data_IF_691157025962
#
_entry.id   IF_691157025962
#
_cell.length_a   1.000
_cell.length_b   1.000
_cell.length_c   1.000
_cell.angle_alpha   90.00
_cell.angle_beta   90.00
_cell.angle_gamma   90.00
#
_symmetry.space_group_name_H-M   'P 1'
#
loop_
_entity.id
_entity.type
_entity.pdbx_description
1 polymer ?
#
# COMPACT_ATOMS: atom_id res chain seq x y z
N UNK A 1 -14.48 -20.99 -8.34
CA UNK A 1 -14.89 -19.48 -8.78
C UNK A 1 -13.68 -18.81 -8.19
N UNK A 2 -13.24 -17.70 -8.47
CA UNK A 2 -12.35 -16.37 -7.88
C UNK A 2 -13.55 -15.32 -7.90
N UNK A 3 -13.67 -15.32 -6.14
CA UNK A 3 -14.34 -14.12 -5.65
C UNK A 3 -13.27 -13.22 -5.41
N UNK A 4 -13.09 -11.93 -6.00
CA UNK A 4 -12.45 -10.89 -5.47
C UNK A 4 -13.35 -9.55 -4.61
N UNK A 5 -13.15 -9.54 -3.67
CA UNK A 5 -13.65 -8.43 -2.32
C UNK A 5 -12.65 -7.68 -2.07
N UNK A 6 -13.00 -6.64 -2.77
CA UNK A 6 -12.10 -5.36 -2.07
C UNK A 6 -12.42 -3.98 -0.87
N UNK A 7 -11.83 -4.74 0.12
CA UNK A 7 -12.22 -3.78 0.96
C UNK A 7 -11.27 -3.06 1.80
N UNK A 8 -12.15 -1.43 1.96
CA UNK A 8 -11.69 -0.24 2.21
C UNK A 8 -11.11 -0.37 3.58
N UNK A 9 -10.45 -0.28 4.52
CA UNK A 9 -10.27 -0.27 5.56
C UNK A 9 -9.87 0.93 6.55
N UNK A 10 -10.78 1.89 6.54
CA UNK A 10 -10.34 3.10 6.84
C UNK A 10 -11.24 3.80 8.22
N UNK A 11 -10.48 4.66 9.34
CA UNK A 11 -11.33 4.77 10.50
C UNK A 11 -12.63 6.01 10.15
N UNK A 12 -13.66 5.66 10.43
CA UNK A 12 -14.56 6.84 10.68
C UNK A 12 -14.10 7.69 11.84
N UNK A 13 -13.44 8.66 11.73
CA UNK A 13 -13.58 9.62 13.20
C UNK A 13 -15.04 10.63 12.65
N UNK A 14 -16.05 9.98 12.99
CA UNK A 14 -17.38 11.39 12.96
C UNK A 14 -17.16 12.32 14.05
N UNK A 15 -16.76 13.48 13.51
CA UNK A 15 -17.51 15.17 14.26
C UNK A 15 -17.85 15.56 13.39
N UNK A 16 -19.11 16.11 13.37
CA UNK A 16 -20.47 16.95 13.10
C UNK A 16 -19.63 18.30 14.51
N UNK A 17 -19.24 19.53 13.62
CA UNK A 17 -19.18 20.71 14.18
C UNK A 17 -19.56 21.70 13.41
N UNK A 18 -20.58 22.41 13.12
CA UNK A 18 -20.96 23.69 13.27
C UNK A 18 -20.06 24.72 12.11
N UNK A 19 -20.70 25.37 10.79
CA UNK A 19 -20.79 26.72 10.34
C UNK A 19 -20.60 27.93 11.30
N UNK A 20 -19.43 28.51 10.85
CA UNK A 20 -19.69 30.39 10.97
C UNK A 20 -18.84 30.96 9.71
N UNK A 21 -19.33 31.63 9.22
CA UNK A 21 -18.91 32.53 7.97
C UNK A 21 -18.44 33.89 9.00
N UNK A 22 -17.36 34.38 8.08
CA UNK A 22 -16.86 35.41 8.13
C UNK A 22 -15.60 35.55 6.80
N UNK A 23 -16.14 36.76 6.16
CA UNK A 23 -15.49 37.43 4.91
C UNK A 23 -14.76 38.18 5.51
N UNK A 24 -13.31 37.99 4.97
CA UNK A 24 -12.32 39.24 4.87
C UNK A 24 -11.29 39.02 3.86
N UNK A 25 -11.21 39.50 3.01
CA UNK A 25 -10.48 40.04 1.82
C UNK A 25 -9.31 40.31 1.82
N UNK A 26 -8.15 39.46 1.51
CA UNK A 26 -7.15 40.29 1.55
C UNK A 26 -6.28 39.71 0.69
N UNK A 27 -5.30 40.32 -0.28
CA UNK A 27 -4.62 40.00 -1.12
C UNK A 27 -3.63 38.41 -1.73
N UNK A 28 -3.83 38.42 -2.81
CA UNK A 28 -3.06 37.59 -3.81
C UNK A 28 -1.24 37.64 -4.34
N UNK A 29 -1.53 36.62 -2.45
CA UNK A 29 0.38 36.02 -3.12
C UNK A 29 0.13 34.94 -4.05
N UNK A 30 0.92 35.44 -5.44
CA UNK A 30 1.32 34.20 -5.88
C UNK A 30 1.94 33.07 -5.79
N UNK A 31 0.90 31.58 -5.18
CA UNK A 31 1.57 30.77 -4.83
C UNK A 31 2.16 29.85 -5.67
N UNK A 32 2.96 29.33 -5.70
CA UNK A 32 4.03 28.13 -6.85
C UNK A 32 3.26 27.58 -7.78
N UNK A 33 3.12 27.43 -8.74
CA UNK A 33 1.79 26.51 -9.66
C UNK A 33 2.29 25.55 -9.47
N UNK A 34 1.39 24.38 -8.98
CA UNK A 34 2.00 22.93 -8.87
C UNK A 34 1.79 22.34 -10.08
N UNK A 35 3.07 21.99 -10.41
CA UNK A 35 3.20 21.34 -11.70
C UNK A 35 2.13 20.14 -12.94
N UNK A 36 1.32 19.83 -11.21
CA UNK A 36 0.77 18.90 -11.48
C UNK A 36 -0.58 19.16 -12.18
N UNK A 37 -1.53 19.86 -12.48
CA UNK A 37 -2.58 20.13 -12.41
C UNK A 37 -3.00 20.18 -13.72
N UNK A 38 -2.07 19.49 -14.88
CA UNK A 38 -2.70 18.72 -16.44
C UNK A 38 -2.25 17.71 -16.20
N UNK A 39 -2.17 16.78 -15.75
CA UNK A 39 -2.24 15.44 -15.65
C UNK A 39 -3.78 14.55 -15.66
N UNK A 40 -3.52 13.93 -17.18
CA UNK A 40 -4.96 12.95 -17.24
C UNK A 40 -4.71 11.91 -16.33
N UNK A 41 -5.77 11.66 -15.47
CA UNK A 41 -6.10 10.49 -14.96
C UNK A 41 -6.67 9.50 -15.03
N UNK A 42 -6.01 7.86 -15.18
CA UNK A 42 -5.43 7.44 -14.02
C UNK A 42 -4.17 7.92 -14.33
N UNK A 43 -3.21 7.95 -13.88
CA UNK A 43 -1.84 8.29 -14.05
C UNK A 43 -0.96 7.01 -12.65
N UNK A 44 -0.08 6.86 -13.58
CA UNK A 44 1.15 5.18 -12.68
C UNK A 44 2.79 5.83 -13.11
N UNK A 45 3.29 5.22 -11.51
CA UNK A 45 4.50 5.94 -12.08
C UNK A 45 5.33 4.76 -11.23
N UNK A 46 6.24 4.04 -11.69
CA UNK A 46 6.95 2.65 -11.26
C UNK A 46 7.72 3.34 -10.32
N UNK A 47 7.90 4.62 -9.67
CA UNK A 47 9.14 5.38 -9.09
C UNK A 47 10.29 4.88 -9.48
N UNK A 48 10.86 4.42 -10.90
CA UNK A 48 12.38 4.25 -11.49
C UNK A 48 13.53 5.23 -11.05
N UNK A 49 13.04 6.77 -10.72
CA UNK A 49 13.82 7.47 -10.11
C UNK A 49 13.53 8.72 -8.86
N UNK A 50 14.52 9.65 -8.86
CA UNK A 50 14.41 10.45 -7.99
C UNK A 50 13.18 11.54 -7.56
N UNK A 51 12.74 12.19 -9.29
CA UNK A 51 11.55 12.82 -8.86
C UNK A 51 10.34 12.04 -9.20
N UNK A 52 9.76 10.83 -9.17
CA UNK A 52 8.57 10.59 -8.68
C UNK A 52 8.45 10.28 -7.35
N UNK A 53 9.72 9.14 -7.11
CA UNK A 53 10.12 9.27 -5.61
C UNK A 53 10.19 10.38 -4.76
N UNK A 54 10.79 11.49 -4.71
CA UNK A 54 10.22 12.09 -3.94
C UNK A 54 9.11 13.05 -4.16
N UNK A 55 8.57 12.92 -5.21
CA UNK A 55 7.00 13.62 -5.09
C UNK A 55 5.81 12.43 -4.16
N UNK A 56 6.28 11.09 -4.55
CA UNK A 56 5.24 10.27 -3.88
C UNK A 56 5.56 10.22 -1.96
N UNK A 57 7.17 10.05 -1.62
CA UNK A 57 7.14 10.63 -0.59
C UNK A 57 6.68 11.63 0.24
N UNK A 58 6.66 12.96 -0.36
CA UNK A 58 6.01 14.11 0.07
C UNK A 58 4.98 14.06 0.27
N UNK A 59 3.85 13.21 -0.38
CA UNK A 59 2.67 12.99 -0.34
C UNK A 59 2.22 11.88 0.96
N UNK A 60 3.33 11.01 1.12
CA UNK A 60 2.91 10.48 1.84
C UNK A 60 3.70 11.11 3.48
N UNK A 61 4.55 11.79 3.13
CA UNK A 61 4.69 12.66 4.91
C UNK A 61 3.84 13.18 4.92
N UNK A 62 3.12 14.11 4.50
CA UNK A 62 1.94 14.87 4.45
C UNK A 62 0.88 14.41 5.05
N UNK A 63 0.46 13.12 4.05
CA UNK A 63 -0.48 12.60 5.17
C UNK A 63 -0.16 11.81 6.34
N UNK A 64 1.01 11.87 7.28
CA UNK A 64 1.24 11.08 8.46
C UNK A 64 2.25 9.86 7.86
N UNK A 65 2.20 9.23 6.73
CA UNK A 65 2.37 7.75 6.76
C UNK A 65 3.71 7.69 7.32
N UNK A 66 4.31 6.57 8.22
CA UNK A 66 5.20 6.27 9.28
C UNK A 66 6.37 5.72 8.22
N UNK A 67 7.75 5.99 8.49
CA UNK A 67 8.83 5.31 7.59
C UNK A 67 8.89 5.84 6.32
N UNK A 68 8.81 6.47 6.09
CA UNK A 68 8.58 7.31 4.74
C UNK A 68 10.20 7.27 3.96
N UNK A 69 10.84 7.23 4.97
CA UNK A 69 12.60 7.53 4.75
C UNK A 69 12.90 6.07 4.41
N UNK A 70 12.65 5.26 5.34
CA UNK A 70 12.41 3.51 5.04
C UNK A 70 12.00 3.31 3.77
N UNK A 71 11.20 3.75 3.78
CA UNK A 71 10.13 3.40 2.29
C UNK A 71 10.96 3.85 0.66
N UNK A 72 11.48 4.97 0.98
CA UNK A 72 11.93 5.84 -0.19
C UNK A 72 13.03 5.01 0.13
N UNK A 73 14.61 4.63 0.66
CA UNK A 73 15.49 3.54 1.04
C UNK A 73 15.53 2.35 -0.32
N UNK A 74 13.91 1.66 0.07
CA UNK A 74 13.62 0.65 -0.49
C UNK A 74 13.19 0.48 -1.81
N UNK A 75 12.53 1.75 -2.58
CA UNK A 75 11.88 2.07 -3.70
C UNK A 75 13.45 2.01 -4.43
N UNK A 76 14.62 3.06 -3.96
CA UNK A 76 15.47 3.44 -4.45
C UNK A 76 16.61 2.34 -4.55
N UNK A 77 16.73 1.69 -3.57
CA UNK A 77 17.59 0.50 -3.61
C UNK A 77 16.88 -0.48 -4.90
N UNK A 78 15.94 -0.74 -4.85
CA UNK A 78 14.37 -1.39 -5.77
C UNK A 78 15.48 -1.00 -7.31
N UNK A 79 15.13 0.14 -7.48
CA UNK A 79 15.41 0.68 -9.04
C UNK A 79 16.74 1.00 -9.52
N UNK A 80 17.79 1.23 -8.74
CA UNK A 80 18.89 0.83 -8.62
C UNK A 80 19.37 -0.50 -9.25
N UNK A 81 18.60 -1.75 -8.52
CA UNK A 81 19.08 -2.51 -8.36
C UNK A 81 18.18 -3.02 -10.14
N UNK A 82 17.11 -3.02 -10.19
CA UNK A 82 16.45 -3.13 -11.96
C UNK A 82 17.62 -2.57 -13.08
N UNK A 83 17.68 -1.50 -12.52
CA UNK A 83 18.78 -1.02 -13.76
C UNK A 83 17.95 -0.14 -14.40
N UNK A 84 18.27 0.29 -15.53
CA UNK A 84 17.97 1.14 -16.75
C UNK A 84 17.54 0.56 -17.65
N UNK A 85 17.51 -1.12 -18.05
CA UNK A 85 16.71 -2.04 -18.77
C UNK A 85 15.36 -2.54 -18.58
N UNK A 86 15.14 -2.38 -17.61
CA UNK A 86 13.60 -2.99 -16.44
C UNK A 86 12.80 -2.14 -16.97
N UNK A 87 12.45 -0.67 -17.96
CA UNK A 87 11.86 0.41 -17.77
C UNK A 87 11.12 0.85 -17.03
N UNK A 88 11.63 1.18 -15.85
CA UNK A 88 11.23 1.64 -14.69
C UNK A 88 11.32 3.23 -14.72
N UNK A 89 10.37 3.65 -15.60
CA UNK A 89 10.34 5.10 -15.53
C UNK A 89 10.19 6.15 -14.40
N UNK A 90 11.09 7.52 -14.64
CA UNK A 90 10.78 8.18 -13.87
C UNK A 90 9.68 9.18 -13.76
N UNK A 91 8.42 8.95 -14.40
CA UNK A 91 7.38 10.06 -14.98
C UNK A 91 6.53 9.44 -14.74
N UNK A 92 5.23 9.92 -14.26
CA UNK A 92 4.11 10.00 -14.54
C UNK A 92 3.73 9.67 -16.15
N UNK A 93 2.56 8.14 -16.17
CA UNK A 93 2.47 8.20 -17.62
C UNK A 93 0.53 7.67 -17.56
N UNK A 94 -0.21 7.40 -18.26
CA UNK A 94 -1.45 7.10 -18.29
C UNK A 94 -1.26 5.03 -18.10
N UNK A 95 -2.02 5.12 -16.81
CA UNK A 95 -1.74 3.53 -16.24
C UNK A 95 -1.77 2.26 -16.89
N UNK A 96 -2.77 2.29 -18.05
CA UNK A 96 -2.59 1.14 -19.08
C UNK A 96 -1.40 1.04 -19.70
N UNK A 97 -0.91 2.02 -19.67
CA UNK A 97 0.93 1.92 -20.38
C UNK A 97 1.88 1.15 -19.47
N UNK A 98 1.44 1.13 -18.45
CA UNK A 98 2.77 1.13 -17.43
C UNK A 98 3.03 -0.75 -18.24
N UNK A 99 4.52 -0.92 -18.01
CA UNK A 99 4.97 -2.19 -18.43
C UNK A 99 6.54 -1.92 -18.02
N UNK A 100 6.94 -2.62 -16.80
CA UNK A 100 8.08 -2.97 -16.24
C UNK A 100 8.89 -3.95 -17.08
N UNK A 101 9.74 -4.67 -16.74
CA UNK A 101 10.40 -5.92 -17.60
C UNK A 101 10.82 -6.45 -16.46
N UNK A 102 9.92 -7.03 -15.84
CA UNK A 102 9.88 -8.18 -14.12
C UNK A 102 11.10 -9.30 -14.11
N UNK A 103 10.81 -9.66 -15.31
CA UNK A 103 12.72 -10.99 -15.64
C UNK A 103 14.04 -10.08 -14.96
N UNK A 104 14.03 -8.85 -15.83
CA UNK A 104 14.81 -8.11 -15.36
C UNK A 104 15.64 -7.10 -14.41
N UNK A 105 13.92 -6.94 -13.57
CA UNK A 105 13.69 -6.50 -12.58
C UNK A 105 14.58 -7.72 -11.73
N UNK A 106 14.14 -9.06 -11.39
CA UNK A 106 14.48 -9.57 -10.72
C UNK A 106 16.16 -10.54 -10.68
N UNK A 107 16.46 -10.07 -11.66
CA UNK A 107 17.49 -10.53 -12.72
C UNK A 107 18.81 -9.42 -11.72
N UNK A 108 18.40 -8.54 -11.72
CA UNK A 108 19.13 -7.20 -11.23
C UNK A 108 18.73 -6.92 -9.07
N UNK A 109 18.24 -7.62 -8.62
CA UNK A 109 17.76 -7.65 -7.46
C UNK A 109 18.69 -8.78 -6.92
N UNK A 110 19.05 -10.04 -7.72
CA UNK A 110 19.66 -11.47 -7.52
C UNK A 110 20.99 -11.03 -7.79
N UNK A 111 21.19 -9.83 -8.63
CA UNK A 111 23.06 -9.99 -8.65
C UNK A 111 23.33 -8.51 -7.59
N UNK A 112 22.51 -8.27 -6.63
CA UNK A 112 22.89 -7.37 -5.81
C UNK A 112 22.80 -7.95 -4.19
N UNK A 113 21.89 -8.73 -4.06
CA UNK A 113 20.80 -9.08 -2.68
C UNK A 113 20.81 -10.85 -2.62
N UNK A 114 21.07 -10.97 -1.69
CA UNK A 114 20.49 -12.85 -1.28
C UNK A 114 19.87 -13.44 -0.99
N UNK A 115 18.73 -12.19 -0.91
CA UNK A 115 17.10 -12.21 -0.40
C UNK A 115 16.07 -11.66 -1.06
N UNK A 116 14.95 -11.92 -1.03
CA UNK A 116 13.87 -11.49 -1.55
C UNK A 116 13.32 -9.75 -1.77
N UNK A 117 13.44 -8.90 -1.89
CA UNK A 117 12.87 -7.59 -1.49
C UNK A 117 11.64 -7.89 -1.22
N UNK A 118 11.00 -6.57 -0.55
CA UNK A 118 9.64 -7.02 0.40
C UNK A 118 8.22 -6.68 -0.91
N UNK A 119 7.51 -7.48 -0.49
CA UNK A 119 5.61 -7.67 -1.09
C UNK A 119 4.87 -6.66 -0.89
N UNK A 120 3.88 -6.56 -1.02
CA UNK A 120 2.95 -5.46 -1.01
C UNK A 120 2.03 -5.56 0.54
N UNK A 121 2.16 -6.58 1.02
CA UNK A 121 2.28 -6.91 2.89
C UNK A 121 2.87 -5.75 3.65
N UNK A 122 4.56 -6.38 3.54
CA UNK A 122 5.46 -5.47 3.89
C UNK A 122 5.86 -4.48 3.65
N UNK A 123 5.24 -4.02 2.66
CA UNK A 123 5.54 -2.35 1.87
C UNK A 123 4.35 -1.64 2.63
N UNK A 124 3.04 -2.18 2.41
CA UNK A 124 2.08 -1.88 3.24
C UNK A 124 2.06 -1.56 4.88
N UNK A 125 2.38 -2.48 5.17
CA UNK A 125 2.71 -2.78 6.64
C UNK A 125 3.81 -1.37 7.35
N UNK A 126 4.71 -1.27 6.64
CA UNK A 126 6.28 -0.78 7.19
C UNK A 126 5.48 0.72 7.52
N UNK A 127 4.38 1.51 6.12
CA UNK A 127 3.88 2.85 6.07
C UNK A 127 2.63 3.13 6.99
N UNK A 128 2.44 1.79 7.55
CA UNK A 128 1.68 2.01 8.54
C UNK A 128 1.87 1.61 10.17
N UNK A 129 2.85 1.62 10.30
CA UNK A 129 3.91 1.02 11.20
C UNK A 129 3.57 1.96 12.30
N UNK A 130 3.06 2.06 13.84
CA UNK A 130 2.85 3.38 14.42
C UNK A 130 1.49 4.17 14.51
N UNK A 131 0.67 3.62 13.16
CA UNK A 131 -0.57 4.52 13.05
C UNK A 131 -1.50 3.02 13.18
N UNK A 132 -1.29 2.05 12.76
CA UNK A 132 -2.20 0.32 12.83
C UNK A 132 -2.04 0.24 14.22
N UNK A 133 -3.38 0.27 14.79
CA UNK A 133 -3.29 -0.22 16.24
C UNK A 133 -4.45 -1.21 16.25
N UNK A 134 -4.03 -2.52 17.06
CA UNK A 134 -5.33 -3.69 17.44
C UNK A 134 -5.60 -3.49 19.28
N UNK A 135 -6.25 -4.06 18.91
CA UNK A 135 -6.71 -4.27 20.52
C UNK A 135 -6.33 -5.74 21.07
N UNK A 136 -5.96 -6.51 20.08
CA UNK A 136 -5.40 -7.94 20.29
C UNK A 136 -5.23 -8.30 19.34
N UNK A 137 -4.19 -9.18 19.02
CA UNK A 137 -3.15 -10.21 18.30
C UNK A 137 -3.64 -11.94 18.50
N UNK A 138 -3.24 -12.35 17.34
CA UNK A 138 -2.89 -13.88 17.59
C UNK A 138 -1.60 -14.18 18.15
N UNK A 139 -1.77 -15.36 19.35
CA UNK A 139 -0.49 -15.38 19.74
C UNK A 139 0.73 -15.96 19.18
N UNK A 140 0.11 -16.67 18.06
CA UNK A 140 0.95 -17.66 16.70
C UNK A 140 0.55 -17.61 15.41
N UNK A 141 1.46 -17.59 14.58
CA UNK A 141 0.38 -17.90 13.13
C UNK A 141 1.20 -19.31 12.75
N UNK A 142 0.51 -20.20 12.48
CA UNK A 142 0.66 -21.40 11.93
C UNK A 142 0.13 -21.43 9.97
N UNK A 143 -0.03 -20.53 9.76
CA UNK A 143 -0.80 -20.39 8.56
C UNK A 143 0.38 -21.22 6.83
N UNK A 144 0.23 -20.80 5.85
CA UNK A 144 0.95 -21.22 4.73
C UNK A 144 1.46 -19.64 3.53
N UNK A 145 0.00 -19.39 3.92
CA UNK A 145 0.14 -17.89 2.65
C UNK A 145 1.00 -16.67 3.06
N UNK A 146 1.61 -16.87 4.09
CA UNK A 146 2.81 -15.79 4.65
C UNK A 146 4.33 -16.66 4.63
N UNK A 147 4.34 -17.66 3.96
CA UNK A 147 5.64 -18.56 4.44
C UNK A 147 6.89 -17.32 3.65
N UNK A 148 6.80 -16.85 2.43
CA UNK A 148 7.66 -16.02 1.88
C UNK A 148 7.82 -14.87 2.47
N UNK A 149 6.75 -14.25 3.29
CA UNK A 149 7.18 -13.02 4.12
C UNK A 149 7.68 -13.26 5.63
N UNK A 150 7.26 -13.97 6.30
CA UNK A 150 7.57 -15.04 7.23
C UNK A 150 9.82 -15.33 7.02
N UNK A 151 9.51 -15.85 5.89
CA UNK A 151 10.99 -16.13 5.95
C UNK A 151 11.89 -14.64 5.63
N UNK A 152 11.62 -14.25 4.96
CA UNK A 152 11.88 -12.49 4.86
C UNK A 152 12.08 -12.31 6.23
N UNK A 153 10.92 -11.91 6.17
CA UNK A 153 10.84 -11.16 8.31
C UNK A 153 11.87 -11.84 9.16
N UNK A 154 12.04 -12.75 9.27
CA UNK A 154 12.79 -13.54 10.13
C UNK A 154 14.34 -13.55 10.04
N UNK A 155 14.81 -13.19 8.72
CA UNK A 155 16.09 -13.75 8.32
C UNK A 155 16.71 -12.52 8.03
N UNK A 156 15.99 -11.57 7.44
CA UNK A 156 16.56 -10.52 6.69
C UNK A 156 16.56 -8.52 7.64
N UNK A 157 17.43 -8.44 8.06
CA UNK A 157 17.82 -7.26 8.97
C UNK A 157 16.77 -6.06 8.34
N UNK A 158 16.68 -6.12 7.42
CA UNK A 158 16.24 -4.80 6.25
C UNK A 158 14.60 -4.77 6.98
N UNK A 159 13.85 -6.12 7.55
CA UNK A 159 12.92 -5.93 7.72
C UNK A 159 12.26 -5.84 9.23
N UNK A 160 13.58 -5.55 10.05
CA UNK A 160 13.50 -5.58 11.61
C UNK A 160 12.04 -5.02 11.88
N UNK A 161 12.24 -3.77 11.36
CA UNK A 161 10.34 -3.05 11.58
C UNK A 161 9.41 -3.67 11.80
N UNK A 162 9.07 -4.39 11.06
CA UNK A 162 7.89 -5.38 10.25
C UNK A 162 8.27 -6.67 11.57
N UNK A 163 9.49 -6.81 11.88
CA UNK A 163 9.46 -8.10 12.66
C UNK A 163 9.43 -7.90 14.88
N UNK A 164 9.83 -6.55 14.85
CA UNK A 164 9.41 -6.21 16.11
C UNK A 164 7.81 -6.28 16.29
N UNK A 165 6.89 -5.89 14.77
CA UNK A 165 5.46 -6.30 15.37
C UNK A 165 4.77 -7.13 14.72
N UNK A 166 5.55 -8.78 14.59
CA UNK A 166 5.66 -9.57 13.62
C UNK A 166 3.75 -10.02 13.82
N UNK A 167 3.01 -10.30 15.33
CA UNK A 167 2.06 -10.63 15.37
C UNK A 167 0.81 -9.85 14.85
N UNK A 168 0.82 -8.61 15.02
CA UNK A 168 0.29 -7.51 14.44
C UNK A 168 0.20 -7.92 12.75
N UNK A 169 1.66 -8.26 12.21
CA UNK A 169 1.38 -8.40 11.01
C UNK A 169 0.93 -9.33 10.28
N UNK A 170 1.08 -10.39 10.96
CA UNK A 170 0.22 -12.16 10.68
C UNK A 170 -0.84 -12.14 11.15
N UNK A 171 -1.48 -11.09 12.40
CA UNK A 171 -3.44 -11.30 12.26
C UNK A 171 -4.06 -10.64 11.60
N UNK A 172 -3.04 -9.48 10.62
CA UNK A 172 -3.88 -8.84 9.85
C UNK A 172 -3.72 -9.32 8.35
N UNK A 173 -2.75 -10.12 7.86
CA UNK A 173 -1.87 -10.55 6.50
C UNK A 173 -2.89 -12.13 6.62
N UNK A 174 -2.37 -12.97 7.95
CA UNK A 174 -2.49 -14.38 7.94
C UNK A 174 -4.30 -15.02 7.53
N UNK A 175 -3.91 -15.69 6.37
CA UNK A 175 -4.92 -16.66 5.73
C UNK A 175 -6.06 -16.57 7.27
N UNK A 176 -7.48 -16.48 6.94
CA UNK A 176 -8.58 -16.92 7.56
C UNK A 176 -9.29 -17.63 7.34
N UNK A 177 -9.63 -18.90 8.13
CA UNK A 177 -11.05 -20.00 7.88
C UNK A 177 -12.07 -18.71 7.61
N UNK A 178 -13.10 -18.93 6.77
CA UNK A 178 -14.61 -18.82 6.64
C UNK A 178 -15.21 -18.69 7.63
N UNK A 179 -15.86 -17.31 8.05
CA UNK A 179 -16.81 -17.15 8.96
C UNK A 179 -18.30 -17.28 8.57
N UNK A 180 -18.37 -17.61 7.58
CA UNK A 180 -19.91 -17.56 7.06
C UNK A 180 -19.53 -17.94 5.28
N UNK A 181 -19.97 -19.39 5.03
CA UNK A 181 -19.71 -19.38 3.55
C UNK A 181 -20.76 -19.08 2.40
N UNK A 182 -21.91 -18.81 3.21
CA UNK A 182 -23.21 -17.23 2.46
C UNK A 182 -22.12 -16.44 1.90
N UNK A 183 -21.43 -15.92 2.91
CA UNK A 183 -20.87 -14.15 2.48
C UNK A 183 -19.56 -14.70 3.16
N UNK A 184 -18.69 -15.32 2.36
CA UNK A 184 -17.25 -15.57 2.03
C UNK A 184 -16.58 -14.00 2.53
N UNK A 185 -16.93 -13.26 2.01
CA UNK A 185 -16.23 -11.56 1.59
C UNK A 185 -16.06 -10.69 2.91
N UNK A 186 -17.17 -11.50 3.96
CA UNK A 186 -17.58 -10.39 5.30
C UNK A 186 -16.28 -11.18 6.42
N UNK A 187 -15.16 -12.14 6.07
CA UNK A 187 -14.45 -12.45 6.90
C UNK A 187 -13.40 -11.84 7.48
N UNK A 188 -12.67 -11.30 6.28
CA UNK A 188 -12.05 -10.33 6.67
C UNK A 188 -12.32 -8.65 7.82
N UNK A 189 -13.40 -8.36 7.05
CA UNK A 189 -14.48 -6.90 7.67
C UNK A 189 -14.51 -7.36 9.50
N UNK A 190 -15.06 -8.78 9.47
CA UNK A 190 -15.47 -9.20 10.83
C UNK A 190 -13.92 -10.31 11.61
N UNK A 191 -12.94 -10.53 10.93
CA UNK A 191 -11.72 -9.88 11.91
C UNK A 191 -11.08 -8.86 12.10
N UNK A 192 -11.17 -7.67 11.06
CA UNK A 192 -10.67 -5.99 11.45
C UNK A 192 -11.38 -6.17 12.64
N UNK A 193 -12.75 -6.44 13.17
CA UNK A 193 -13.58 -5.81 13.74
C UNK A 193 -12.97 -6.90 15.31
N UNK A 194 -12.83 -7.83 15.17
CA UNK A 194 -12.76 -9.15 16.25
C UNK A 194 -11.32 -8.54 16.59
N UNK A 195 -10.57 -7.85 16.04
CA UNK A 195 -8.95 -7.58 16.67
C UNK A 195 -9.15 -5.75 16.85
N UNK A 196 -9.87 -5.53 16.89
CA UNK A 196 -10.47 -3.80 16.73
C UNK A 196 -9.01 -3.21 16.35
N UNK A 197 -8.95 -3.38 14.67
CA UNK A 197 -7.83 -2.71 14.64
C UNK A 197 -8.22 -1.67 14.27
N UNK A 198 -7.07 -0.39 14.01
CA UNK A 198 -8.14 1.35 13.92
C UNK A 198 -6.78 1.71 13.25
N UNK A 199 -7.09 2.58 12.34
CA UNK A 199 -5.69 3.29 11.50
C UNK A 199 -6.08 4.86 11.94
N UNK A 200 -4.83 5.34 13.14
CA UNK A 200 -4.81 6.63 12.98
C UNK A 200 -4.66 7.72 12.20
N UNK A 201 -5.53 7.48 11.26
CA UNK A 201 -5.41 8.61 9.95
C UNK A 201 -6.80 9.10 9.94
N UNK A 202 -7.17 10.16 9.41
CA UNK A 202 -7.88 10.50 8.65
C UNK A 202 -7.82 11.04 6.94
N UNK A 203 -6.35 10.67 6.06
CA UNK A 203 -6.08 10.36 4.83
C UNK A 203 -5.41 9.16 4.65
N UNK A 204 -5.08 8.52 5.60
CA UNK A 204 -4.45 7.13 5.01
C UNK A 204 -5.69 6.07 5.18
N UNK A 205 -5.81 5.22 4.11
CA UNK A 205 -6.51 3.89 4.13
C UNK A 205 -5.88 2.51 4.00
N UNK A 206 -5.80 1.67 4.55
CA UNK A 206 -5.48 0.57 3.50
C UNK A 206 -6.64 -0.03 2.81
N UNK A 207 -6.04 -0.67 1.95
CA UNK A 207 -7.17 -1.29 0.51
C UNK A 207 -6.42 -2.83 0.92
N UNK A 208 -6.99 -3.53 0.18
CA UNK A 208 -6.59 -4.69 0.32
C UNK A 208 -7.33 -5.88 -0.32
N UNK A 209 -7.06 -6.56 -1.73
CA UNK A 209 -8.25 -7.58 -2.11
C UNK A 209 -7.66 -8.42 -1.71
N UNK A 210 -8.85 -9.60 -1.33
CA UNK A 210 -9.10 -10.92 -0.42
C UNK A 210 -9.33 -11.75 -1.62
N UNK A 211 -8.41 -12.94 -1.53
CA UNK A 211 -9.04 -13.82 -2.94
C UNK A 211 -9.35 -15.42 -1.96
N UNK A 212 -10.06 -16.07 -2.14
CA UNK A 212 -10.65 -17.04 -1.42
C UNK A 212 -10.58 -18.15 -2.38
N UNK A 213 -9.71 -19.15 -1.24
CA UNK A 213 -9.45 -20.07 -1.97
C UNK A 213 -10.47 -21.92 -1.41
N UNK A 214 -11.66 -22.13 -2.34
CA UNK A 214 -12.64 -22.76 -1.90
C UNK A 214 -12.10 -24.43 -1.91
N UNK A 215 -10.79 -24.86 -2.12
CA UNK A 215 -9.98 -26.00 -1.72
C UNK A 215 -9.41 -26.30 0.10
N UNK A 216 -9.33 -25.15 0.39
CA UNK A 216 -8.99 -24.96 1.76
C UNK A 216 -9.77 -24.32 2.79
N UNK A 217 -10.76 -24.00 2.38
CA UNK A 217 -11.37 -23.00 2.66
C UNK A 217 -11.67 -21.89 3.47
N UNK A 218 -10.33 -21.02 2.49
CA UNK A 218 -9.58 -20.06 3.28
C UNK A 218 -9.70 -18.63 2.76
N UNK A 219 -10.00 -17.55 3.30
CA UNK A 219 -9.74 -16.36 2.19
C UNK A 219 -8.57 -15.96 2.84
N UNK A 220 -7.76 -15.21 1.82
CA UNK A 220 -5.99 -14.75 2.51
C UNK A 220 -6.26 -13.13 1.55
N UNK A 221 -5.31 -12.36 1.79
CA UNK A 221 -4.88 -11.19 1.10
C UNK A 221 -4.06 -11.48 0.09
N UNK A 222 -4.57 -11.55 -1.12
CA UNK A 222 -3.89 -11.36 -2.57
C UNK A 222 -3.01 -10.18 -3.19
N UNK A 223 -3.63 -9.17 -2.40
CA UNK A 223 -2.75 -7.70 -2.83
C UNK A 223 -3.43 -6.62 -1.87
N UNK A 224 -2.29 -5.90 -1.44
CA UNK A 224 -2.53 -4.96 -0.74
C UNK A 224 -1.73 -3.50 -0.79
N UNK A 225 -2.60 -2.11 -0.39
CA UNK A 225 -1.54 -1.05 -0.81
C UNK A 225 -2.03 -0.10 0.26
N UNK A 226 -1.19 1.30 0.38
CA UNK A 226 -1.77 2.31 1.22
C UNK A 226 -2.28 3.21 0.17
N UNK A 227 -4.04 3.76 0.30
CA UNK A 227 -4.72 4.87 -0.13
C UNK A 227 -4.85 5.87 0.55
N UNK A 228 -3.73 7.23 0.09
CA UNK A 228 -3.76 8.31 0.41
C UNK A 228 -4.75 9.21 -0.29
N UNK A 229 -5.76 9.97 0.72
CA UNK A 229 -6.63 10.89 0.13
C UNK A 229 -5.86 12.38 0.09
N UNK A 230 -5.33 13.31 -1.23
CA UNK A 230 -4.65 14.15 -1.49
C UNK A 230 -5.36 15.07 -1.77
N UNK A 231 -5.19 16.53 -2.09
CA UNK A 231 -6.74 17.47 -1.95
C UNK A 231 -7.46 17.52 -3.30
N UNK A 232 -6.88 17.05 -4.42
CA UNK A 232 -7.64 16.83 -5.62
C UNK A 232 -7.94 15.43 -6.36
N UNK A 233 -7.01 14.25 -5.78
CA UNK A 233 -7.12 12.67 -6.24
C UNK A 233 -6.58 12.47 -4.84
N UNK A 234 -6.40 11.04 -5.12
CA UNK A 234 -6.47 9.93 -4.27
C UNK A 234 -4.44 8.68 -5.17
N UNK A 235 -3.79 9.00 -4.37
CA UNK A 235 -2.94 8.61 -4.19
C UNK A 235 -3.01 6.83 -3.62
N UNK A 236 -3.59 5.89 -4.47
CA UNK A 236 -2.52 4.39 -4.31
C UNK A 236 -1.26 3.97 -4.43
N UNK A 237 -0.54 3.76 -3.25
CA UNK A 237 0.83 3.23 -3.19
C UNK A 237 1.02 1.81 -2.59
N UNK A 238 2.06 1.31 -3.78
CA UNK A 238 1.59 -0.68 -3.59
C UNK A 238 3.12 -0.58 -3.93
N UNK A 239 3.75 -1.63 -3.54
CA UNK A 239 4.45 -2.83 -4.56
C UNK A 239 3.78 -3.72 -4.85
N UNK A 240 4.15 -3.95 -6.18
CA UNK A 240 3.26 -5.28 -6.88
C UNK A 240 3.57 -6.59 -6.24
N UNK A 241 4.20 -6.83 -6.63
CA UNK A 241 5.26 -8.30 -6.01
C UNK A 241 6.71 -8.01 -5.74
N UNK A 242 7.03 -9.19 -4.91
CA UNK A 242 8.52 -8.81 -4.79
C UNK A 242 9.43 -9.24 -5.74
N UNK A 243 9.50 -9.85 -6.54
CA UNK A 243 9.49 -9.18 -8.24
C UNK A 243 9.10 -7.95 -9.28
N UNK A 244 8.34 -7.34 -8.93
CA UNK A 244 7.82 -6.33 -9.17
C UNK A 244 8.19 -5.03 -9.00
N UNK A 245 7.84 -4.21 -9.82
CA UNK A 245 8.40 -2.28 -9.52
C UNK A 245 7.57 -2.61 -8.04
N UNK A 246 8.40 -1.70 -7.24
CA UNK A 246 6.82 -0.33 -6.52
C UNK A 246 6.29 0.64 -7.62
N UNK A 247 5.09 0.68 -7.03
CA UNK A 247 3.64 1.95 -8.00
C UNK A 247 3.32 2.42 -7.36
N UNK A 248 3.08 3.96 -7.86
CA UNK A 248 2.01 4.88 -7.37
C UNK A 248 1.19 5.15 -8.34
N UNK A 249 -0.34 5.31 -8.27
CA UNK A 249 -1.41 5.65 -9.16
C UNK A 249 -2.14 6.62 -8.70
N UNK A 250 -2.00 7.44 -9.55
CA UNK A 250 -3.09 8.83 -9.33
C UNK A 250 -4.66 8.44 -9.52
N UNK A 251 -5.32 8.57 -8.92
CA UNK A 251 -6.78 8.27 -9.71
C UNK A 251 -8.03 9.52 -9.08
N UNK A 252 -8.79 9.86 -9.88
CA UNK A 252 -9.79 10.42 -9.03
C UNK A 252 -10.70 10.19 -8.03
N UNK A 253 -11.15 9.16 -7.87
CA UNK A 253 -12.26 8.23 -7.25
C UNK A 253 -11.80 6.90 -7.11
N UNK A 254 -12.71 5.97 -6.20
CA UNK A 254 -12.46 4.68 -5.98
C UNK A 254 -12.86 3.77 -7.13
N UNK A 255 -13.86 4.31 -8.04
CA UNK A 255 -14.57 3.30 -9.13
C UNK A 255 -13.45 3.18 -10.36
N UNK A 256 -12.68 4.23 -10.80
CA UNK A 256 -11.89 4.32 -11.43
C UNK A 256 -10.30 3.60 -10.72
N UNK A 257 -9.97 3.75 -9.53
CA UNK A 257 -9.16 2.67 -8.81
C UNK A 257 -9.50 0.90 -9.15
N UNK A 258 -10.42 0.76 -8.52
CA UNK A 258 -11.00 -0.94 -8.56
C UNK A 258 -10.84 -1.03 -10.42
N UNK A 259 -11.12 -0.41 -11.09
CA UNK A 259 -11.19 -0.78 -12.47
C UNK A 259 -9.71 -1.14 -13.04
N UNK A 260 -8.59 -0.51 -12.11
CA UNK A 260 -6.81 -0.69 -12.58
C UNK A 260 -6.51 -1.78 -12.27
N UNK A 261 -7.01 -2.35 -10.62
CA UNK A 261 -6.77 -3.66 -10.00
C UNK A 261 -7.14 -4.44 -10.21
#
# INVERSE_FOLDING_TARGET
>A
GMLLCAELLGGCGNKDTNKDNTTTDTAEESKPQDPDKNQELPAATYMGGNNTITEVCRELDLAGASNVDTFKEWVTDFADSAGKNANLKDTWSYADKMKADTGKCMDGWEEKHDYSDADCRMTAFLLLDGLLHAQSTEDSYNGTYLMFDMEAIDNVDRYEIIRQNKDMFTTLYGEKSITDDKHPETTFSDNWKKYGFQIDSDRISLLSIAIYDPDLDAIFVGHTGLLIKCSDYYLFVEKIAFEQPYQATKVSNMDELLDIL
#
